data_IF_101479838771
#
_entry.id   IF_101479838771
#
_cell.length_a   1.000
_cell.length_b   1.000
_cell.length_c   1.000
_cell.angle_alpha   90.00
_cell.angle_beta   90.00
_cell.angle_gamma   90.00
#
_symmetry.space_group_name_H-M   'P 1'
#
loop_
_entity.id
_entity.type
_entity.pdbx_description
1 polymer ?
#
# COMPACT_ATOMS: atom_id res chain seq x y z
N UNK A 1 -11.25 11.06 19.84
CA UNK A 1 -12.74 11.85 21.14
C UNK A 1 -11.28 12.75 21.88
N UNK A 2 -9.93 12.46 22.47
CA UNK A 2 -9.21 13.06 23.30
C UNK A 2 -8.96 14.62 22.46
N UNK A 3 -8.82 15.18 21.15
CA UNK A 3 -8.76 15.64 20.68
C UNK A 3 -7.26 16.06 20.21
N UNK A 4 -6.43 15.40 20.94
CA UNK A 4 -4.64 15.72 21.12
C UNK A 4 -4.20 15.33 19.63
N UNK A 5 -4.71 14.97 18.74
CA UNK A 5 -3.98 14.76 17.15
C UNK A 5 -4.57 15.63 16.06
N UNK A 6 -5.38 16.54 16.70
CA UNK A 6 -5.72 17.47 15.40
C UNK A 6 -4.88 18.43 14.96
N UNK A 7 -5.03 18.28 13.39
CA UNK A 7 -4.60 19.08 12.48
C UNK A 7 -3.40 18.05 12.41
N UNK A 8 -2.61 16.67 13.11
CA UNK A 8 -1.64 16.19 12.95
C UNK A 8 -1.68 14.67 12.04
N UNK A 9 -0.83 14.24 10.58
CA UNK A 9 -1.16 13.49 10.42
C UNK A 9 -0.94 11.82 11.24
N UNK A 10 -1.85 10.98 10.64
CA UNK A 10 -1.77 9.97 11.25
C UNK A 10 -2.47 8.83 10.77
N UNK A 11 -2.12 7.91 11.45
CA UNK A 11 -2.47 6.53 10.60
C UNK A 11 -3.53 5.47 11.77
N UNK A 12 -4.16 4.80 10.77
CA UNK A 12 -4.86 3.82 11.44
C UNK A 12 -4.95 2.75 10.20
N UNK A 13 -5.68 1.04 11.11
CA UNK A 13 -5.53 0.19 9.97
C UNK A 13 -6.79 0.58 8.83
N UNK A 14 -6.57 0.12 7.55
CA UNK A 14 -7.03 0.43 6.32
C UNK A 14 -8.49 0.58 6.27
N UNK A 15 -9.10 -0.44 6.73
CA UNK A 15 -10.32 -0.82 7.27
C UNK A 15 -11.13 -0.13 7.95
N UNK A 16 -10.30 0.93 9.07
CA UNK A 16 -11.18 2.15 9.54
C UNK A 16 -10.82 3.58 9.35
N UNK A 17 -10.01 3.46 8.52
CA UNK A 17 -9.25 4.67 7.71
C UNK A 17 -10.85 5.55 7.46
N UNK A 18 -11.52 5.43 6.10
CA UNK A 18 -12.91 6.19 5.64
C UNK A 18 -13.60 6.41 7.11
N UNK A 19 -13.29 5.74 8.38
CA UNK A 19 -14.54 5.92 9.18
C UNK A 19 -13.77 6.61 10.10
N UNK A 20 -12.38 6.69 9.94
CA UNK A 20 -11.87 7.58 10.95
C UNK A 20 -12.04 9.20 10.45
N UNK A 21 -11.68 9.06 9.09
CA UNK A 21 -11.89 10.46 8.16
C UNK A 21 -13.16 10.98 8.64
N UNK A 22 -14.37 10.53 8.48
CA UNK A 22 -15.69 10.81 9.14
C UNK A 22 -15.85 11.44 9.95
N UNK A 23 -15.29 10.45 11.21
CA UNK A 23 -15.98 11.04 13.25
C UNK A 23 -14.64 12.26 13.40
N UNK A 24 -13.53 12.15 12.30
CA UNK A 24 -12.87 13.35 12.53
C UNK A 24 -12.00 14.13 11.39
N UNK A 25 -12.75 14.82 11.01
CA UNK A 25 -12.39 15.44 9.87
C UNK A 25 -11.12 16.73 9.78
N UNK A 26 -10.75 17.09 11.02
CA UNK A 26 -9.38 17.56 11.30
C UNK A 26 -8.51 16.89 11.35
N UNK A 27 -8.23 15.40 10.77
CA UNK A 27 -7.39 14.35 10.95
C UNK A 27 -6.43 14.22 9.64
N UNK A 28 -5.40 14.27 9.33
CA UNK A 28 -4.92 14.01 8.32
C UNK A 28 -4.47 12.64 8.05
N UNK A 29 -5.58 11.74 7.72
CA UNK A 29 -5.50 10.47 8.02
C UNK A 29 -4.58 9.67 6.37
N UNK A 30 -3.59 9.18 7.19
CA UNK A 30 -2.42 8.26 5.84
C UNK A 30 -3.23 6.95 6.33
N UNK A 31 -3.61 6.44 5.32
CA UNK A 31 -4.14 5.01 5.30
C UNK A 31 -3.10 3.86 4.36
N UNK A 32 -2.13 4.24 3.83
CA UNK A 32 -0.61 3.66 2.96
C UNK A 32 0.90 3.27 4.40
N UNK A 33 0.39 4.36 5.16
CA UNK A 33 2.11 4.13 5.70
C UNK A 33 1.87 3.11 7.56
N UNK A 34 2.41 2.15 7.64
CA UNK A 34 2.13 1.15 8.69
C UNK A 34 2.79 2.01 10.39
N UNK A 35 3.31 2.95 10.44
CA UNK A 35 3.09 3.97 11.27
C UNK A 35 3.39 5.35 10.90
N UNK A 36 3.26 6.15 11.76
CA UNK A 36 3.61 7.57 11.61
C UNK A 36 3.93 7.95 13.03
N UNK A 37 5.07 8.80 12.89
CA UNK A 37 5.51 9.61 14.00
C UNK A 37 5.03 10.91 13.36
N UNK A 38 4.35 11.85 14.51
CA UNK A 38 3.72 12.81 14.29
C UNK A 38 4.25 13.94 15.62
N UNK A 39 5.23 14.41 15.85
CA UNK A 39 6.19 15.04 17.05
C UNK A 39 5.97 14.12 18.13
N UNK A 40 5.79 14.07 18.92
CA UNK A 40 5.44 13.44 20.18
C UNK A 40 4.50 12.13 20.04
N UNK A 41 3.33 12.22 19.32
CA UNK A 41 2.41 11.42 19.14
C UNK A 41 3.35 10.08 17.71
N UNK A 42 2.82 8.97 18.21
CA UNK A 42 2.90 7.69 17.25
C UNK A 42 1.30 7.04 17.05
N UNK A 43 1.23 6.53 15.48
CA UNK A 43 0.09 6.06 15.24
C UNK A 43 0.79 4.99 14.17
N UNK A 44 0.13 3.89 14.95
CA UNK A 44 0.33 2.45 14.02
C UNK A 44 -1.22 1.89 13.15
N UNK A 45 -1.03 1.37 12.08
CA UNK A 45 -1.95 0.40 11.53
C UNK A 45 -2.67 -0.75 12.04
N UNK A 46 -2.24 -0.72 12.99
CA UNK A 46 -2.82 -2.02 13.95
C UNK A 46 -1.96 -3.09 14.38
N UNK A 47 -1.96 -4.31 15.08
CA UNK A 47 -1.47 -5.27 15.88
C UNK A 47 0.18 -5.62 14.94
N UNK A 48 0.65 -5.96 13.86
CA UNK A 48 1.73 -6.52 13.74
C UNK A 48 2.18 -4.84 13.71
N UNK A 49 1.99 -4.05 12.62
CA UNK A 49 2.23 -2.82 12.77
C UNK A 49 2.68 -2.08 13.90
N UNK A 50 2.37 -2.60 14.36
CA UNK A 50 2.55 -2.01 16.62
C UNK A 50 3.92 -2.61 17.21
N UNK A 51 3.84 -3.80 16.36
CA UNK A 51 5.41 -4.35 16.29
C UNK A 51 7.21 -3.53 16.13
N UNK A 52 6.26 -2.92 14.73
CA UNK A 52 7.21 -2.20 13.99
C UNK A 52 7.17 -0.73 14.59
N UNK A 53 6.43 -0.33 15.09
CA UNK A 53 6.46 1.12 15.87
C UNK A 53 7.03 1.04 16.94
N UNK A 54 6.57 -0.28 17.82
CA UNK A 54 7.37 -0.57 19.24
C UNK A 54 9.27 -0.46 19.07
N UNK A 55 9.56 -0.97 17.90
CA UNK A 55 11.06 -1.81 17.74
C UNK A 55 11.35 -0.47 17.12
N UNK A 56 10.61 0.64 16.63
CA UNK A 56 10.76 1.77 16.01
C UNK A 56 11.68 3.26 17.25
N UNK A 57 10.22 2.62 18.20
CA UNK A 57 10.26 3.75 19.45
C UNK A 57 11.84 2.86 20.31
N UNK A 58 12.26 1.92 20.47
CA UNK A 58 12.79 1.38 20.89
C UNK A 58 14.14 1.54 20.11
N UNK A 59 14.36 1.72 19.05
CA UNK A 59 15.59 2.35 18.14
C UNK A 59 15.92 3.76 18.81
N UNK A 60 14.89 4.60 18.46
CA UNK A 60 15.20 6.29 18.97
C UNK A 60 15.82 6.48 20.31
N UNK A 61 14.55 5.52 21.41
CA UNK A 61 15.31 5.91 22.95
C UNK A 61 16.78 4.74 23.08
N UNK A 62 16.92 4.23 22.80
CA UNK A 62 17.96 3.45 23.07
C UNK A 62 18.87 2.76 21.96
N UNK A 63 19.12 3.20 20.38
CA UNK A 63 19.75 2.92 19.25
C UNK A 63 19.08 2.15 18.64
N UNK A 64 19.99 1.61 17.39
CA UNK A 64 19.85 0.57 16.64
C UNK A 64 19.86 -0.86 17.11
N UNK A 65 21.26 -1.00 17.91
CA UNK A 65 21.88 -2.16 18.20
C UNK A 65 20.92 -2.72 19.35
N UNK A 66 20.01 -2.20 20.38
CA UNK A 66 18.93 -2.69 21.49
C UNK A 66 17.77 -3.34 20.71
N UNK A 67 17.30 -2.00 19.37
CA UNK A 67 16.29 -2.33 18.53
C UNK A 67 16.71 -3.77 17.83
N UNK A 68 17.25 -3.90 17.46
CA UNK A 68 17.87 -5.24 16.08
C UNK A 68 17.81 -6.48 17.38
N UNK A 69 18.36 -6.45 18.61
CA UNK A 69 18.12 -7.66 20.04
C UNK A 69 16.82 -8.00 19.55
N UNK A 70 15.98 -7.23 20.46
CA UNK A 70 15.08 -7.08 20.52
C UNK A 70 13.95 -7.71 19.25
N UNK A 71 14.25 -7.71 18.20
CA UNK A 71 14.04 -7.54 16.96
C UNK A 71 14.20 -9.11 16.47
N UNK A 72 15.32 -9.68 16.92
CA UNK A 72 15.86 -11.11 16.68
C UNK A 72 15.13 -12.03 17.98
N UNK A 73 15.22 -11.74 19.23
CA UNK A 73 14.31 -12.33 20.14
C UNK A 73 12.54 -12.48 19.86
N UNK A 74 12.20 -11.39 18.87
CA UNK A 74 10.53 -11.63 18.86
C UNK A 74 10.49 -12.85 17.34
N UNK A 75 11.98 -12.80 16.54
CA UNK A 75 12.11 -13.67 15.31
C UNK A 75 10.98 -13.28 14.25
N UNK A 76 11.44 -11.69 14.78
CA UNK A 76 11.17 -10.62 12.86
C UNK A 76 12.50 -10.24 12.59
N UNK A 77 12.00 -10.96 11.42
CA UNK A 77 13.11 -11.14 10.36
C UNK A 77 13.76 -10.14 9.74
N UNK A 78 11.96 -9.21 9.38
CA UNK A 78 12.35 -7.87 8.03
C UNK A 78 11.75 -6.86 9.30
N UNK A 79 12.59 -6.06 9.28
CA UNK A 79 11.65 -4.38 9.98
C UNK A 79 10.98 -3.76 8.90
N UNK A 80 9.59 -3.68 9.05
CA UNK A 80 8.81 -2.96 8.10
C UNK A 80 9.23 -1.34 8.34
N UNK A 81 9.99 -0.20 7.58
CA UNK A 81 10.42 0.98 7.90
C UNK A 81 8.81 1.53 7.62
N UNK A 82 8.63 2.92 8.26
CA UNK A 82 7.21 3.60 8.69
C UNK A 82 6.85 3.73 7.29
N UNK A 83 7.25 4.56 6.15
CA UNK A 83 6.84 4.41 4.82
C UNK A 83 6.67 3.15 4.41
N UNK A 84 6.46 2.07 5.11
CA UNK A 84 6.04 0.91 3.93
C UNK A 84 4.65 1.01 4.15
N UNK A 85 4.21 0.74 2.70
CA UNK A 85 2.92 0.45 3.13
C UNK A 85 2.10 -0.66 3.53
N UNK A 86 1.18 -0.09 4.53
CA UNK A 86 0.15 -1.20 5.44
C UNK A 86 -0.56 -2.43 4.79
N UNK A 87 -0.69 -2.10 3.95
CA UNK A 87 -1.21 -3.43 2.96
C UNK A 87 -1.14 -3.13 1.53
N UNK A 88 -0.52 -4.45 0.68
CA UNK A 88 -0.08 -4.47 -0.88
C UNK A 88 -1.36 -4.22 -1.31
N UNK A 89 -1.41 -3.44 -2.64
CA UNK A 89 -2.44 -3.50 -3.41
C UNK A 89 -3.18 -4.12 -3.63
N UNK A 90 -2.27 -5.13 -4.09
CA UNK A 90 -2.95 -6.95 -4.17
C UNK A 90 -4.04 -7.11 -3.37
N UNK A 91 -3.37 -7.16 -1.62
CA UNK A 91 -4.67 -7.14 -0.86
C UNK A 91 -5.61 -6.36 -0.31
N UNK A 92 -5.62 -5.07 -0.91
CA UNK A 92 -6.32 -4.16 -0.43
C UNK A 92 -7.59 -4.04 -2.12
N UNK A 93 -7.23 -4.93 -3.21
CA UNK A 93 -8.13 -5.38 -4.19
C UNK A 93 -8.50 -6.66 -4.06
N UNK A 94 -7.96 -7.56 -3.38
CA UNK A 94 -8.59 -8.75 -2.86
C UNK A 94 -9.61 -8.91 -2.00
N UNK A 95 -9.83 -7.96 -1.28
CA UNK A 95 -10.84 -8.08 0.32
C UNK A 95 -11.83 -6.95 0.04
N UNK A 96 -11.83 -6.26 -0.95
CA UNK A 96 -12.91 -5.28 -1.53
C UNK A 96 -13.72 -5.75 -2.44
N UNK A 97 -13.39 -6.89 -2.87
CA UNK A 97 -13.77 -6.75 -4.32
C UNK A 97 -14.64 -8.25 -4.53
N UNK A 98 -15.86 -7.67 -5.35
CA UNK A 98 -16.94 -8.92 -5.89
C UNK A 98 -15.86 -10.02 -7.17
N UNK A 99 -15.88 -11.01 -7.14
CA UNK A 99 -14.91 -12.12 -7.45
C UNK A 99 -14.81 -11.34 -8.76
N UNK A 100 -15.55 -11.45 -9.74
CA UNK A 100 -14.54 -10.72 -11.21
C UNK A 100 -13.47 -9.70 -10.96
N UNK A 101 -13.11 -8.60 -9.82
CA UNK A 101 -12.11 -7.92 -10.06
C UNK A 101 -11.18 -8.39 -9.57
N UNK A 102 -11.14 -9.76 -8.76
CA UNK A 102 -9.80 -10.18 -7.89
C UNK A 102 -9.20 -10.86 -8.51
N UNK A 103 -10.05 -12.24 -9.79
CA UNK A 103 -9.30 -12.16 -10.44
C UNK A 103 -8.68 -11.80 -11.52
N UNK A 104 -9.04 -10.45 -11.96
CA UNK A 104 -8.49 -9.37 -12.80
C UNK A 104 -7.01 -9.03 -11.94
N UNK A 105 -7.41 -8.54 -10.61
CA UNK A 105 -5.94 -8.18 -10.25
C UNK A 105 -4.66 -9.06 -10.62
N UNK A 106 -5.20 -10.47 -9.80
CA UNK A 106 -4.48 -11.71 -9.48
C UNK A 106 -3.60 -11.85 -11.07
N UNK A 107 -4.71 -12.00 -12.35
CA UNK A 107 -4.14 -12.08 -13.76
C UNK A 107 -3.16 -10.85 -14.04
N UNK A 108 -3.22 -9.71 -13.44
CA UNK A 108 -2.26 -8.50 -14.28
C UNK A 108 -1.15 -8.62 -12.97
N UNK A 109 -1.41 -8.69 -11.86
CA UNK A 109 0.15 -9.34 -11.40
C UNK A 109 1.35 -10.10 -11.86
N UNK A 110 0.28 -11.51 -12.53
CA UNK A 110 1.02 -12.55 -13.17
C UNK A 110 1.48 -11.71 -14.55
N UNK A 111 1.51 -10.96 -14.91
CA UNK A 111 1.77 -10.26 -16.04
C UNK A 111 1.81 -9.02 -16.11
N UNK A 112 2.49 -8.41 -14.98
CA UNK A 112 1.92 -6.69 -15.15
C UNK A 112 3.15 -6.51 -16.09
N UNK A 113 4.09 -6.80 -16.89
CA UNK A 113 4.97 -6.33 -18.01
C UNK A 113 3.71 -6.08 -19.61
N UNK A 114 3.33 -6.92 -19.76
CA UNK A 114 1.80 -7.28 -20.79
C UNK A 114 1.44 -6.08 -20.98
N UNK A 115 0.86 -5.50 -22.09
CA UNK A 115 0.16 -4.23 -22.57
C UNK A 115 -1.61 -4.93 -22.31
N UNK A 116 -1.60 -3.95 -21.28
CA UNK A 116 -3.41 -4.09 -20.83
C UNK A 116 -4.23 -3.40 -21.51
N UNK A 117 -5.20 -3.59 -22.12
CA UNK A 117 -6.28 -2.31 -22.99
C UNK A 117 -7.28 -2.42 -21.63
N UNK A 118 -8.14 -1.61 -21.54
CA UNK A 118 -9.25 -1.54 -20.73
C UNK A 118 -10.28 -2.34 -21.36
N UNK A 119 -10.51 -3.22 -22.49
CA UNK A 119 -10.94 -4.03 -22.89
C UNK A 119 -10.72 -5.57 -22.54
N UNK A 120 -9.60 -5.68 -22.28
CA UNK A 120 -8.67 -6.90 -21.40
C UNK A 120 -9.05 -6.99 -20.60
N UNK A 121 -9.31 -6.06 -19.82
CA UNK A 121 -9.41 -5.66 -18.49
C UNK A 121 -11.60 -6.59 -17.75
N UNK A 122 -11.70 -5.67 -18.88
CA UNK A 122 -13.11 -6.04 -19.03
C UNK A 122 -13.74 -7.46 -19.52
N UNK A 123 -13.11 -7.99 -20.66
CA UNK A 123 -13.00 -9.27 -21.15
C UNK A 123 -12.83 -10.31 -19.54
N UNK A 124 -11.29 -10.07 -19.02
CA UNK A 124 -10.96 -10.54 -18.08
C UNK A 124 -12.05 -11.11 -16.74
N UNK A 125 -13.45 -9.83 -16.64
CA UNK A 125 -14.05 -9.88 -15.85
C UNK A 125 -15.41 -10.45 -16.16
N UNK A 126 -15.50 -10.69 -17.47
CA UNK A 126 -16.46 -11.31 -18.57
C UNK A 126 -17.64 -10.42 -18.64
N UNK A 127 -17.29 -8.94 -18.82
CA UNK A 127 -18.03 -7.55 -18.84
C UNK A 127 -18.06 -6.64 -19.85
N UNK A 128 -18.81 -6.32 -20.47
CA UNK A 128 -18.84 -5.28 -21.62
C UNK A 128 -17.96 -4.30 -21.30
N UNK A 129 -17.32 -3.16 -21.88
CA UNK A 129 -15.81 -2.57 -21.74
C UNK A 129 -16.72 -1.23 -20.58
N UNK A 130 -17.87 -0.58 -20.83
CA UNK A 130 -18.91 0.30 -20.49
C UNK A 130 -19.32 -0.25 -18.96
N UNK A 131 -19.55 -1.48 -19.18
CA UNK A 131 -20.41 -2.14 -17.56
C UNK A 131 -19.04 -2.11 -16.37
N UNK A 132 -17.58 -2.11 -17.27
CA UNK A 132 -16.88 -3.10 -16.24
C UNK A 132 -16.60 -1.43 -15.79
N UNK A 133 -16.15 -0.35 -16.84
CA UNK A 133 -15.53 0.59 -16.25
C UNK A 133 -15.98 0.82 -14.85
N UNK A 134 -17.98 1.54 -15.33
CA UNK A 134 -18.98 1.92 -14.19
C UNK A 134 -18.45 1.15 -12.73
N UNK A 135 -18.69 0.08 -12.81
CA UNK A 135 -18.71 -1.14 -12.18
C UNK A 135 -17.14 -0.87 -11.01
N UNK A 136 -15.93 -0.81 -12.11
CA UNK A 136 -14.51 -0.52 -11.28
C UNK A 136 -14.63 0.89 -10.55
N UNK A 137 -15.20 1.96 -11.43
CA UNK A 137 -14.88 3.42 -10.71
C UNK A 137 -15.43 3.72 -9.60
N UNK A 138 -17.36 2.61 -9.23
CA UNK A 138 -17.43 2.63 -8.49
C UNK A 138 -17.32 1.80 -7.33
N UNK A 139 -16.22 0.84 -7.48
CA UNK A 139 -16.04 0.12 -6.62
C UNK A 139 -14.49 0.67 -6.02
N UNK A 140 -13.84 0.94 -7.29
CA UNK A 140 -12.26 1.39 -6.22
C UNK A 140 -11.91 2.77 -6.41
N UNK A 141 -12.70 3.84 -6.91
CA UNK A 141 -12.98 5.38 -6.39
C UNK A 141 -11.70 5.28 -7.75
N UNK A 142 -10.89 4.88 -8.89
CA UNK A 142 -9.92 4.98 -9.33
C UNK A 142 -9.57 4.41 -10.71
N UNK A 143 -9.63 5.00 -11.81
CA UNK A 143 -9.70 4.10 -13.15
C UNK A 143 -8.93 2.70 -13.37
N UNK A 144 -8.95 1.96 -14.44
CA UNK A 144 -8.06 0.50 -14.03
C UNK A 144 -6.86 0.95 -14.25
N UNK A 145 -6.92 1.65 -15.64
CA UNK A 145 -4.74 2.00 -15.78
C UNK A 145 -4.14 2.52 -14.85
N UNK A 146 -4.92 3.61 -13.47
CA UNK A 146 -4.26 3.79 -12.14
C UNK A 146 -3.85 2.29 -11.51
N UNK A 147 -4.84 1.83 -11.03
CA UNK A 147 -4.61 0.55 -10.68
C UNK A 147 -3.64 -0.06 -11.07
N UNK A 148 -3.17 -0.61 -12.64
CA UNK A 148 -2.01 -0.91 -13.24
C UNK A 148 -1.06 -0.46 -12.95
N UNK A 149 -0.99 0.92 -13.44
CA UNK A 149 0.02 1.63 -12.88
C UNK A 149 1.06 1.66 -11.54
N UNK A 150 0.11 1.68 -10.50
CA UNK A 150 0.56 1.19 -8.96
C UNK A 150 0.84 -0.07 -8.64
N UNK A 151 0.28 -1.20 -8.83
CA UNK A 151 0.95 -2.43 -8.97
C UNK A 151 2.00 -2.54 -9.89
N UNK A 152 2.20 -2.07 -10.65
CA UNK A 152 3.52 -1.99 -11.49
C UNK A 152 4.66 -1.20 -10.41
N UNK A 153 4.19 0.04 -10.27
CA UNK A 153 4.97 0.36 -8.95
C UNK A 153 5.65 0.04 -7.93
N UNK A 154 4.60 -0.81 -7.14
CA UNK A 154 4.66 -1.73 -6.13
C UNK A 154 5.87 -2.73 -6.43
N UNK A 155 5.28 -3.26 -7.28
CA UNK A 155 6.52 -4.28 -7.84
C UNK A 155 7.71 -3.90 -8.18
N UNK A 156 7.79 -3.11 -8.50
CA UNK A 156 9.41 -2.14 -8.83
C UNK A 156 9.97 -1.83 -7.46
N UNK A 157 9.30 -1.54 -6.82
CA UNK A 157 9.89 -0.72 -5.37
C UNK A 157 10.45 -1.89 -4.45
N UNK A 158 9.72 -3.25 -4.86
CA UNK A 158 9.90 -4.57 -4.07
C UNK A 158 11.02 -5.00 -5.26
N UNK A 159 11.63 -5.19 -5.98
CA UNK A 159 12.71 -5.46 -6.84
C UNK A 159 13.72 -4.67 -6.26
N UNK A 160 13.71 -3.55 -6.79
CA UNK A 160 14.59 -2.24 -6.59
C UNK A 160 15.04 -2.65 -4.77
N UNK A 161 14.18 -2.88 -3.91
CA UNK A 161 14.81 -3.11 -2.28
C UNK A 161 15.65 -4.35 -2.53
N UNK A 162 15.04 -5.36 -3.13
CA UNK A 162 15.55 -7.08 -2.69
C UNK A 162 17.14 -7.01 -3.67
N UNK A 163 17.73 -5.10 -4.12
CA UNK A 163 19.17 -5.08 -4.58
C UNK A 163 19.66 -6.59 -5.92
N UNK A 164 18.39 -6.46 -6.39
CA UNK A 164 18.82 -8.03 -7.14
C UNK A 164 18.98 -7.41 -8.79
N UNK A 165 18.26 -6.31 -9.44
CA UNK A 165 18.26 -6.20 -10.46
C UNK A 165 18.33 -4.30 -11.24
N UNK A 166 19.10 -4.22 -12.12
CA UNK A 166 18.94 -2.84 -12.92
C UNK A 166 17.43 -2.29 -13.13
N UNK A 167 17.79 -0.80 -13.08
CA UNK A 167 16.37 -0.19 -13.38
C UNK A 167 15.49 -0.45 -15.17
N UNK A 168 16.56 -0.97 -16.11
CA UNK A 168 16.21 -1.90 -17.11
C UNK A 168 15.77 -3.42 -17.28
N UNK A 169 16.30 -3.80 -16.10
CA UNK A 169 15.55 -5.29 -15.96
C UNK A 169 13.81 -5.12 -14.97
N UNK A 170 14.10 -4.19 -13.85
CA UNK A 170 12.87 -4.01 -13.48
C UNK A 170 11.62 -3.96 -14.39
N UNK A 171 12.07 -2.33 -15.64
CA UNK A 171 11.04 -2.27 -16.46
C UNK A 171 10.54 -3.38 -17.25
N UNK A 172 11.56 -4.09 -17.61
CA UNK A 172 11.24 -5.49 -18.40
C UNK A 172 10.13 -6.63 -17.75
N UNK A 173 10.19 -6.21 -16.13
CA UNK A 173 9.54 -7.48 -15.00
C UNK A 173 8.24 -6.99 -15.01
N UNK A 174 7.88 -5.47 -15.34
CA UNK A 174 6.79 -4.82 -14.91
C UNK A 174 6.20 -4.46 -15.71
N UNK A 175 7.33 -3.52 -16.54
CA UNK A 175 6.67 -2.89 -17.71
C UNK A 175 6.30 -1.32 -17.60
N UNK A 176 6.21 -0.60 -18.21
CA UNK A 176 6.61 0.83 -18.20
C UNK A 176 5.97 1.31 -17.08
N UNK A 177 6.43 1.99 -16.22
CA UNK A 177 6.24 3.00 -14.65
C UNK A 177 6.52 4.04 -15.36
N UNK A 178 5.22 5.24 -15.86
CA UNK A 178 5.24 5.88 -16.14
C UNK A 178 5.74 6.74 -14.68
N UNK A 179 6.94 7.74 -15.30
CA UNK A 179 7.40 8.81 -13.97
C UNK A 179 6.19 9.75 -13.18
N UNK A 180 6.26 9.74 -12.06
CA UNK A 180 5.45 11.28 -11.67
C UNK A 180 6.05 12.41 -12.36
N UNK A 181 4.95 12.84 -12.56
CA UNK A 181 5.56 14.34 -12.58
C UNK A 181 6.19 15.03 -11.83
N UNK A 182 7.54 15.30 -12.13
CA UNK A 182 8.45 15.96 -11.50
C UNK A 182 7.91 17.39 -10.85
N UNK A 183 7.63 17.42 -9.37
CA UNK A 183 7.64 18.68 -8.91
C UNK A 183 8.80 19.67 -8.89
#
# INVERSE_FOLDING_TARGET
>A
AAGLLDGRAVTTHWRSADRLRQLYPGLRVDDDRIFIESGKYWTSAGVTAGIDLALALIERDFGAALSQQVARQLVVFMRRNGDQRQYSQTLRLQDRVAAPFRELVEKMEARLSARWSVDDMADACGMSRRTFQRKFAAHFGVTPAEVLRRLREERAGALESAGKMTRKAVEQHVGPVYKRPRQ
#
